data_IF_190338884674
#
_entry.id   IF_190338884674
#
_cell.length_a   1.000
_cell.length_b   1.000
_cell.length_c   1.000
_cell.angle_alpha   90.00
_cell.angle_beta   90.00
_cell.angle_gamma   90.00
#
_symmetry.space_group_name_H-M   'P 1'
#
loop_
_entity.id
_entity.type
_entity.pdbx_description
1 polymer ?
#
# COMPACT_ATOMS: atom_id res chain seq x y z
N UNK A 1 -2.46 -13.16 -54.08
CA UNK A 1 -1.95 -11.57 -53.54
C UNK A 1 -2.85 -11.70 -51.92
N UNK A 2 -2.63 -11.69 -50.89
CA UNK A 2 -3.50 -12.10 -49.61
C UNK A 2 -3.68 -10.88 -49.05
N UNK A 3 -5.07 -10.19 -48.91
CA UNK A 3 -5.49 -9.16 -48.64
C UNK A 3 -5.43 -9.02 -46.94
N UNK A 4 -5.24 -8.18 -46.77
CA UNK A 4 -4.81 -7.84 -45.18
C UNK A 4 -6.27 -7.79 -44.82
N UNK A 5 -7.00 -8.27 -43.54
CA UNK A 5 -8.16 -7.49 -43.37
C UNK A 5 -8.03 -6.87 -42.36
N UNK A 6 -7.90 -5.64 -42.04
CA UNK A 6 -7.54 -4.65 -41.09
C UNK A 6 -9.20 -4.02 -41.01
N UNK A 7 -9.11 -4.25 -39.36
CA UNK A 7 -10.64 -3.98 -38.43
C UNK A 7 -10.76 -2.79 -37.98
N UNK A 8 -10.95 -1.73 -38.53
CA UNK A 8 -11.27 -0.19 -38.39
C UNK A 8 -11.90 -0.42 -37.13
N UNK A 9 -11.93 -0.12 -35.95
CA UNK A 9 -13.08 -0.34 -34.92
C UNK A 9 -13.89 1.21 -35.22
N UNK A 10 -15.52 0.90 -34.47
CA UNK A 10 -15.94 1.59 -34.95
C UNK A 10 -15.90 3.39 -33.81
N UNK A 11 -15.69 4.14 -34.89
CA UNK A 11 -15.77 5.31 -33.94
C UNK A 11 -16.32 5.50 -33.15
N UNK A 12 -15.95 5.99 -31.80
CA UNK A 12 -16.35 5.96 -30.40
C UNK A 12 -16.13 5.19 -29.33
N UNK A 13 -15.98 3.68 -29.90
CA UNK A 13 -15.75 2.83 -28.91
C UNK A 13 -14.46 2.03 -28.82
N UNK A 14 -13.66 2.99 -27.70
CA UNK A 14 -11.97 2.84 -26.83
C UNK A 14 -11.84 0.71 -26.77
N UNK A 15 -11.86 0.22 -28.14
CA UNK A 15 -11.93 -1.51 -27.20
C UNK A 15 -10.35 -1.16 -27.55
N UNK A 16 -9.53 -1.43 -26.46
CA UNK A 16 -8.11 -1.98 -26.72
C UNK A 16 -7.36 -0.88 -26.70
N UNK A 17 -7.02 0.59 -26.75
CA UNK A 17 -6.05 1.29 -26.62
C UNK A 17 -5.04 0.77 -25.52
N UNK A 18 -4.19 0.10 -26.27
CA UNK A 18 -3.26 -0.21 -25.17
C UNK A 18 -2.19 1.15 -25.19
N UNK A 19 -2.53 1.44 -23.49
CA UNK A 19 -1.35 2.39 -23.51
C UNK A 19 0.03 2.53 -23.81
N UNK A 20 0.78 3.29 -24.24
CA UNK A 20 2.27 3.55 -25.01
C UNK A 20 2.99 3.21 -23.77
N UNK A 21 4.23 2.46 -24.00
CA UNK A 21 5.20 2.61 -22.39
C UNK A 21 5.05 3.85 -21.79
N UNK A 22 5.88 4.69 -23.26
CA UNK A 22 5.46 6.60 -22.79
C UNK A 22 4.49 6.73 -21.88
N UNK A 23 3.65 6.50 -21.90
CA UNK A 23 1.92 6.90 -21.27
C UNK A 23 1.78 6.37 -20.42
N UNK A 24 2.30 5.15 -19.96
CA UNK A 24 2.39 4.18 -18.79
C UNK A 24 3.59 5.21 -18.07
N UNK A 25 4.64 4.97 -18.52
CA UNK A 25 5.69 5.97 -17.66
C UNK A 25 5.44 7.19 -17.30
N UNK A 26 4.51 7.94 -18.00
CA UNK A 26 4.03 9.08 -17.14
C UNK A 26 3.62 9.12 -15.96
N UNK A 27 2.21 7.68 -16.43
CA UNK A 27 1.48 7.35 -15.00
C UNK A 27 2.32 7.65 -13.88
N UNK A 28 3.50 6.87 -13.82
CA UNK A 28 4.09 6.22 -12.59
C UNK A 28 4.62 7.93 -11.96
N UNK A 29 5.09 8.56 -12.64
CA UNK A 29 5.95 9.82 -12.54
C UNK A 29 4.81 10.90 -11.72
N UNK A 30 3.33 10.64 -12.16
CA UNK A 30 2.56 11.09 -11.82
C UNK A 30 2.08 10.99 -10.52
N UNK A 31 2.41 9.82 -10.50
CA UNK A 31 1.43 8.58 -8.78
C UNK A 31 2.89 9.31 -7.92
N UNK A 32 4.32 9.26 -7.98
CA UNK A 32 5.44 9.54 -7.58
C UNK A 32 4.81 11.20 -7.11
N UNK A 33 5.05 11.87 -8.06
CA UNK A 33 4.61 13.34 -7.70
C UNK A 33 2.94 13.40 -6.67
N UNK A 34 2.20 12.74 -6.84
CA UNK A 34 0.96 12.78 -6.14
C UNK A 34 0.97 12.12 -4.79
N UNK A 35 1.93 11.32 -4.73
CA UNK A 35 2.20 10.56 -3.30
C UNK A 35 2.96 11.70 -2.16
N UNK A 36 4.16 12.10 -2.74
CA UNK A 36 5.10 13.11 -2.51
C UNK A 36 4.04 14.49 -1.80
N UNK A 37 3.00 15.30 -2.66
CA UNK A 37 2.00 15.68 -2.52
C UNK A 37 0.81 15.49 -1.60
N UNK A 38 0.62 14.73 -1.37
CA UNK A 38 -0.94 13.93 -0.76
C UNK A 38 -0.58 13.01 0.22
N UNK A 39 0.84 12.09 0.54
CA UNK A 39 0.89 11.13 1.37
C UNK A 39 0.95 11.91 2.60
N UNK A 40 1.28 12.88 3.50
CA UNK A 40 0.93 13.42 4.65
C UNK A 40 -0.34 13.77 4.61
N UNK A 41 -1.14 14.17 4.36
CA UNK A 41 -2.73 14.42 4.49
C UNK A 41 -3.21 12.97 4.87
N UNK A 42 -2.94 12.24 3.26
CA UNK A 42 -3.78 10.97 3.72
C UNK A 42 -3.48 9.93 4.84
N UNK A 43 -2.09 10.47 5.10
CA UNK A 43 -1.71 9.36 5.96
C UNK A 43 -2.55 10.37 7.69
N UNK A 44 -2.41 11.92 7.93
CA UNK A 44 -3.05 12.31 8.92
C UNK A 44 -4.36 12.17 9.13
N UNK A 45 -5.19 12.52 7.58
CA UNK A 45 -6.74 11.76 7.71
C UNK A 45 -7.23 10.26 8.09
N UNK A 46 -5.98 9.27 7.86
CA UNK A 46 -6.47 7.99 8.25
C UNK A 46 -6.42 8.07 9.65
N UNK A 47 -5.05 8.12 9.89
CA UNK A 47 -4.89 8.64 11.35
C UNK A 47 -5.81 8.98 12.31
N UNK A 48 -6.38 9.91 12.18
CA UNK A 48 -7.55 10.72 12.39
C UNK A 48 -9.07 10.10 13.36
N UNK A 49 -8.88 9.19 12.01
CA UNK A 49 -10.33 8.27 11.72
C UNK A 49 -10.06 7.25 12.05
N UNK A 50 -8.76 6.65 12.07
CA UNK A 50 -8.35 5.46 12.94
C UNK A 50 -8.13 5.79 14.54
N UNK A 51 -8.07 7.18 15.07
CA UNK A 51 -6.91 7.25 15.97
C UNK A 51 -7.90 6.54 17.84
N UNK A 52 -9.12 6.59 17.58
CA UNK A 52 -10.66 6.17 18.82
C UNK A 52 -9.82 4.72 18.87
N UNK A 53 -10.32 3.51 17.67
CA UNK A 53 -10.04 2.40 17.80
C UNK A 53 -8.65 2.15 17.90
N UNK A 54 -7.29 3.02 17.20
CA UNK A 54 -6.61 2.54 17.80
C UNK A 54 -5.95 2.29 19.53
N UNK A 55 -6.18 3.24 19.92
CA UNK A 55 -6.51 3.58 21.43
C UNK A 55 -6.72 2.76 22.08
N UNK A 56 -8.66 1.96 21.95
CA UNK A 56 -8.84 0.98 22.24
C UNK A 56 -7.98 -0.19 22.21
N UNK A 57 -7.42 -0.77 20.86
CA UNK A 57 -6.72 -1.77 20.29
C UNK A 57 -5.23 -1.40 21.41
N UNK A 58 -4.65 -0.51 21.46
CA UNK A 58 -3.55 -0.15 22.46
C UNK A 58 -3.70 -0.91 23.79
N UNK A 59 -5.02 0.23 23.96
CA UNK A 59 -5.15 -0.53 25.60
C UNK A 59 -5.74 -1.81 25.89
N UNK A 60 -5.98 -2.79 24.53
CA UNK A 60 -6.37 -4.15 24.87
C UNK A 60 -5.25 -5.21 25.05
N UNK A 61 -4.04 -4.71 23.98
CA UNK A 61 -2.77 -5.46 23.78
C UNK A 61 -2.13 -5.19 25.47
N UNK A 62 -2.01 -3.93 25.63
CA UNK A 62 -1.26 -3.43 27.23
C UNK A 62 -1.62 -4.33 28.08
N UNK A 63 -2.89 -4.73 28.15
CA UNK A 63 -3.57 -5.59 29.05
C UNK A 63 -3.23 -7.21 29.39
N UNK A 64 -2.65 -7.40 27.53
CA UNK A 64 -2.11 -9.01 27.45
C UNK A 64 -0.56 -9.52 28.51
N UNK A 65 -0.71 -11.14 29.17
CA UNK A 65 0.29 -10.90 29.43
C UNK A 65 1.55 -11.45 28.52
N UNK A 66 2.60 -10.65 28.83
CA UNK A 66 3.94 -10.20 28.05
C UNK A 66 3.78 -9.49 26.74
N UNK A 67 2.65 -8.44 26.93
CA UNK A 67 2.82 -6.93 25.92
C UNK A 67 4.32 -6.35 26.51
N UNK A 68 4.66 -6.04 27.71
CA UNK A 68 5.89 -5.09 27.95
C UNK A 68 6.70 -6.79 28.64
N UNK A 69 8.53 -6.63 28.11
CA UNK A 69 9.47 -7.39 28.27
C UNK A 69 9.93 -6.84 29.64
N UNK A 70 10.85 -8.33 30.43
CA UNK A 70 11.58 -7.98 31.61
C UNK A 70 11.91 -6.91 31.90
N UNK A 71 12.20 -5.96 30.50
CA UNK A 71 12.89 -4.19 30.62
C UNK A 71 11.73 -3.63 30.64
N UNK A 72 10.64 -3.43 30.70
CA UNK A 72 9.82 -2.25 30.76
C UNK A 72 9.09 -2.16 28.92
N UNK A 73 9.98 -2.72 27.84
CA UNK A 73 9.88 -2.03 26.70
C UNK A 73 8.69 -3.11 26.16
N UNK A 74 8.01 -2.75 25.42
CA UNK A 74 7.00 -3.30 24.33
C UNK A 74 7.77 -4.39 23.80
N UNK A 75 6.81 -6.21 23.82
CA UNK A 75 7.52 -7.06 23.03
C UNK A 75 6.89 -6.48 21.82
N UNK A 76 8.57 -7.44 21.00
CA UNK A 76 8.22 -6.93 19.34
C UNK A 76 7.22 -7.89 18.90
N UNK A 77 6.32 -8.71 19.47
CA UNK A 77 4.95 -9.44 19.17
C UNK A 77 3.86 -8.55 19.45
N UNK A 78 3.89 -7.76 20.38
CA UNK A 78 2.90 -6.49 20.98
C UNK A 78 3.14 -5.53 19.67
N UNK A 79 4.49 -5.03 18.93
CA UNK A 79 4.66 -4.11 18.33
C UNK A 79 3.88 -4.16 16.78
N UNK A 80 4.21 -5.72 16.22
CA UNK A 80 3.80 -5.79 15.33
C UNK A 80 2.47 -6.17 14.99
N UNK A 81 1.81 -6.64 16.37
CA UNK A 81 -0.07 -6.49 16.19
C UNK A 81 -0.08 -5.21 16.26
N UNK A 82 -0.03 -4.51 17.08
CA UNK A 82 0.02 -3.08 16.81
C UNK A 82 -0.02 -2.71 15.51
N UNK A 83 1.37 -2.54 14.80
CA UNK A 83 1.06 -2.41 13.55
C UNK A 83 0.58 -2.50 12.03
N UNK A 84 -0.13 -4.03 12.44
CA UNK A 84 -0.85 -4.98 11.92
C UNK A 84 -2.28 -4.07 12.16
N UNK A 85 -2.79 -3.71 13.24
CA UNK A 85 -3.54 -3.40 13.27
C UNK A 85 -4.03 -1.84 13.05
N UNK A 86 -3.30 -1.01 13.13
CA UNK A 86 -2.83 0.19 12.73
C UNK A 86 -2.95 0.41 10.39
N UNK A 87 -1.78 -0.83 10.49
CA UNK A 87 -1.98 -0.57 8.78
C UNK A 87 -3.93 -1.05 8.64
N UNK A 88 -4.18 -2.04 8.78
CA UNK A 88 -5.66 -2.33 8.50
C UNK A 88 -6.79 -1.69 8.53
N UNK A 89 -7.03 -0.51 9.87
CA UNK A 89 -7.48 0.92 9.81
C UNK A 89 -7.43 1.85 9.03
N UNK A 90 -6.14 2.13 8.93
CA UNK A 90 -6.00 3.22 8.12
C UNK A 90 -6.09 2.88 6.96
N UNK A 91 -6.29 1.47 6.03
CA UNK A 91 -6.30 0.96 4.83
C UNK A 91 -7.38 1.17 4.46
N UNK A 92 -8.16 0.68 5.44
CA UNK A 92 -9.92 0.79 5.68
C UNK A 92 -10.85 2.07 5.18
N UNK A 93 -9.49 3.12 6.05
CA UNK A 93 -10.26 4.87 6.44
C UNK A 93 -9.54 5.26 4.79
N UNK A 94 -8.81 4.65 3.99
CA UNK A 94 -7.97 5.51 3.04
C UNK A 94 -8.45 4.55 1.47
N UNK A 95 -9.53 3.49 1.90
CA UNK A 95 -9.95 2.62 0.87
C UNK A 95 -10.74 3.04 -0.14
N UNK A 96 -11.02 4.21 -0.58
CA UNK A 96 -12.04 5.23 -1.41
C UNK A 96 -10.97 6.23 -2.39
N UNK A 97 -9.82 6.14 -2.10
CA UNK A 97 -8.83 7.11 -2.33
C UNK A 97 -8.19 6.61 -3.62
N UNK A 98 -8.10 7.00 -4.98
CA UNK A 98 -7.27 6.36 -5.77
C UNK A 98 -6.37 7.66 -5.99
N UNK A 99 -4.60 6.71 -6.60
CA UNK A 99 -3.91 7.75 -7.41
C UNK A 99 -4.76 8.09 -8.99
N UNK A 100 -3.92 9.04 -9.71
CA UNK A 100 -3.99 9.30 -11.18
C UNK A 100 -3.74 8.17 -11.99
N UNK A 101 -3.09 7.33 -11.75
CA UNK A 101 -3.04 5.66 -12.39
C UNK A 101 -4.50 4.74 -12.05
N UNK A 102 -5.00 4.86 -10.72
CA UNK A 102 -6.10 4.20 -10.54
C UNK A 102 -5.95 3.30 -9.56
N UNK A 103 -4.69 3.32 -8.58
CA UNK A 103 -3.92 2.51 -7.95
C UNK A 103 -4.55 2.67 -6.74
N UNK A 104 -5.25 1.86 -5.61
CA UNK A 104 -5.60 1.92 -4.77
C UNK A 104 -4.63 2.42 -3.70
N UNK A 105 -4.70 3.37 -2.19
CA UNK A 105 -3.95 3.79 -1.15
C UNK A 105 -4.24 2.61 0.17
N UNK A 106 -3.35 1.96 0.02
CA UNK A 106 -2.92 0.71 1.24
C UNK A 106 -2.09 1.19 2.21
N UNK A 107 -2.01 1.03 3.51
CA UNK A 107 -1.34 1.18 4.54
C UNK A 107 -0.38 -0.35 5.39
N UNK A 108 0.93 -0.46 5.42
CA UNK A 108 1.85 -1.50 5.38
C UNK A 108 2.23 -1.17 6.82
N UNK A 109 2.12 -2.37 8.09
CA UNK A 109 2.79 -2.19 9.30
C UNK A 109 4.87 -2.31 8.64
N UNK A 110 5.14 -1.62 9.45
CA UNK A 110 6.60 -1.26 9.83
C UNK A 110 6.95 -2.67 10.65
N UNK A 111 7.91 -3.20 10.09
CA UNK A 111 9.16 -4.25 10.78
C UNK A 111 9.87 -3.79 12.08
N UNK A 112 9.77 -3.81 13.16
CA UNK A 112 10.93 -3.51 14.34
C UNK A 112 10.53 -2.64 15.00
N UNK A 113 9.98 -1.20 13.89
CA UNK A 113 9.63 0.20 14.68
C UNK A 113 8.25 0.20 14.79
N UNK A 114 7.58 1.19 15.87
CA UNK A 114 6.07 1.40 15.71
C UNK A 114 5.59 1.94 14.73
N UNK A 115 4.48 1.61 13.97
CA UNK A 115 4.09 2.82 13.05
C UNK A 115 3.94 1.88 11.61
N UNK A 116 3.36 2.94 10.33
CA UNK A 116 2.92 2.05 8.97
C UNK A 116 3.66 3.11 8.00
N UNK A 117 3.62 2.52 6.77
CA UNK A 117 3.79 3.02 5.23
C UNK A 117 2.66 2.98 4.28
N UNK A 118 2.36 4.21 4.17
CA UNK A 118 1.60 4.43 2.86
C UNK A 118 2.05 3.83 1.64
N UNK A 119 1.62 2.98 0.69
CA UNK A 119 1.83 2.19 -0.58
C UNK A 119 1.04 2.44 -1.44
N UNK A 120 1.18 2.15 -2.85
CA UNK A 120 0.05 2.19 -3.75
C UNK A 120 -0.21 0.67 -4.31
N UNK A 121 -0.96 0.13 -4.15
CA UNK A 121 -1.30 -1.17 -4.66
C UNK A 121 -2.50 -0.92 -6.06
N UNK A 122 -2.24 -2.17 -7.15
CA UNK A 122 -3.43 -2.43 -7.78
C UNK A 122 -4.45 -3.00 -6.95
N UNK A 123 -6.01 -2.67 -7.91
CA UNK A 123 -6.97 -3.10 -7.13
C UNK A 123 -7.21 -4.78 -7.25
N UNK A 124 -7.39 -5.04 -5.58
CA UNK A 124 -7.44 -6.34 -5.77
C UNK A 124 -5.89 -7.23 -5.58
N UNK A 125 -5.56 -6.33 -5.42
CA UNK A 125 -3.75 -7.09 -4.82
C UNK A 125 -3.64 -8.14 -3.47
N UNK A 126 -3.21 -8.66 -3.37
CA UNK A 126 -3.69 -9.27 -2.22
C UNK A 126 -2.47 -9.47 -1.56
N UNK A 127 -2.33 -8.32 -0.04
CA UNK A 127 -1.17 -8.11 0.62
C UNK A 127 -0.26 -8.70 1.37
N UNK A 128 -1.22 -10.04 1.95
CA UNK A 128 -0.65 -11.58 2.45
C UNK A 128 0.46 -11.88 1.59
N UNK A 129 0.55 -11.48 0.36
CA UNK A 129 2.16 -12.16 -0.10
C UNK A 129 3.48 -11.10 0.02
N UNK A 130 2.71 -9.71 0.94
CA UNK A 130 4.02 -9.38 1.81
C UNK A 130 4.56 -9.68 2.82
N UNK A 131 5.46 -11.15 2.72
CA UNK A 131 6.28 -11.27 3.68
C UNK A 131 7.08 -11.12 4.60
N UNK A 132 7.64 -9.53 3.77
CA UNK A 132 9.10 -8.87 4.08
C UNK A 132 8.90 -7.59 3.90
N UNK A 133 7.61 -7.10 4.99
CA UNK A 133 7.84 -5.71 5.67
C UNK A 133 8.44 -4.57 4.60
N UNK A 134 7.81 -3.87 3.43
CA UNK A 134 8.29 -3.00 2.82
C UNK A 134 9.65 -2.08 3.03
N UNK A 135 9.92 -2.07 2.34
CA UNK A 135 11.62 -1.62 1.95
C UNK A 135 11.45 0.05 2.02
N UNK A 136 12.28 0.82 2.31
CA UNK A 136 12.14 2.43 2.33
C UNK A 136 11.74 3.18 1.01
N UNK A 137 11.48 2.19 -0.30
CA UNK A 137 11.65 2.64 -1.64
C UNK A 137 9.56 3.41 -1.45
N UNK A 138 8.70 2.37 -0.77
CA UNK A 138 7.67 1.94 -1.16
C UNK A 138 6.90 1.37 -2.39
N UNK A 139 8.00 0.30 -2.76
CA UNK A 139 7.56 -0.42 -3.85
C UNK A 139 7.40 -1.69 -3.61
N UNK A 140 5.95 -2.25 -4.19
CA UNK A 140 5.55 -3.73 -4.01
C UNK A 140 6.69 -4.51 -4.92
N UNK A 141 6.49 -5.15 -4.23
CA UNK A 141 7.89 -6.50 -5.11
C UNK A 141 6.79 -7.68 -5.66
N UNK A 142 7.08 -8.19 -6.80
CA UNK A 142 6.39 -9.01 -8.02
C UNK A 142 7.39 -10.27 -7.34
N UNK A 143 6.59 -11.57 -7.04
CA UNK A 143 6.95 -12.72 -6.84
C UNK A 143 8.56 -13.23 -7.18
N UNK A 144 9.10 -12.62 -8.09
CA UNK A 144 10.38 -13.14 -8.64
C UNK A 144 11.33 -12.84 -8.92
N UNK A 145 11.86 -11.74 -8.37
CA UNK A 145 13.18 -11.40 -8.43
C UNK A 145 14.00 -11.25 -6.78
N UNK A 146 14.33 -12.46 -6.72
CA UNK A 146 15.32 -12.64 -5.38
C UNK A 146 16.67 -12.69 -6.78
N UNK A 147 17.52 -11.13 -6.65
CA UNK A 147 19.09 -10.93 -6.78
C UNK A 147 19.36 -10.75 -5.40
N UNK A 148 20.56 -12.40 -5.84
CA UNK A 148 21.55 -12.81 -5.13
C UNK A 148 22.37 -11.28 -4.78
N UNK A 149 23.51 -11.52 -4.14
CA UNK A 149 24.18 -10.27 -3.72
C UNK A 149 25.13 -10.04 -5.23
N UNK A 150 25.57 -8.78 -4.88
CA UNK A 150 26.44 -7.96 -6.07
C UNK A 150 26.75 -6.81 -5.51
#
# INVERSE_FOLDING_TARGET
MSEMMEHHGILGQKWGVRRTPAQLGNLSKKDANWVKKKSEKITEQARRKSSKEMSQYANAILRTPGAVNKSGKLSSSAINAYNKKMAELMSQSASKIRSPSGKVVQFVAKRGEIGVMMALADEGYNMAQLRNGVWASGRVAYKKTVLDKA
#
